data_IF_927353957493
#
_entry.id   IF_927353957493
#
_cell.length_a   1.000
_cell.length_b   1.000
_cell.length_c   1.000
_cell.angle_alpha   90.00
_cell.angle_beta   90.00
_cell.angle_gamma   90.00
#
_symmetry.space_group_name_H-M   'P 1'
#
loop_
_entity.id
_entity.type
_entity.pdbx_description
1 polymer ?
#
# COMPACT_ATOMS: atom_id res chain seq x y z
N UNK A 1 -17.52 57.94 -31.27
CA UNK A 1 -17.05 57.89 -29.59
C UNK A 1 -17.24 56.04 -29.52
N UNK A 2 -15.63 56.13 -29.20
CA UNK A 2 -15.75 54.55 -28.95
C UNK A 2 -15.68 53.84 -27.84
N UNK A 3 -16.96 52.88 -27.32
CA UNK A 3 -16.56 52.98 -25.85
C UNK A 3 -15.71 51.47 -25.55
N UNK A 4 -14.57 51.91 -25.05
CA UNK A 4 -14.12 50.86 -24.35
C UNK A 4 -14.94 49.87 -23.92
N UNK A 5 -14.64 48.20 -24.15
CA UNK A 5 -15.39 47.52 -22.90
C UNK A 5 -13.69 46.56 -22.36
N UNK A 6 -14.02 46.78 -20.94
CA UNK A 6 -12.80 46.41 -20.12
C UNK A 6 -13.34 44.42 -20.29
N UNK A 7 -11.99 43.49 -20.34
CA UNK A 7 -12.13 42.71 -19.67
C UNK A 7 -12.78 42.77 -18.06
N UNK A 8 -13.07 40.98 -17.74
CA UNK A 8 -13.37 40.69 -16.33
C UNK A 8 -11.96 40.56 -15.51
N UNK A 9 -11.16 40.15 -16.05
CA UNK A 9 -9.67 40.16 -15.16
C UNK A 9 -9.24 41.92 -15.30
N UNK A 10 -9.63 42.48 -15.85
CA UNK A 10 -8.86 44.16 -16.00
C UNK A 10 -10.14 44.75 -14.95
N UNK A 11 -11.24 44.43 -15.01
CA UNK A 11 -12.44 44.99 -13.96
C UNK A 11 -11.88 44.36 -12.72
N UNK A 12 -11.45 43.05 -12.23
CA UNK A 12 -10.95 42.42 -11.34
C UNK A 12 -9.41 42.99 -10.69
N UNK A 13 -8.73 43.87 -11.92
CA UNK A 13 -7.45 44.57 -11.48
C UNK A 13 -7.91 45.91 -10.68
N UNK A 14 -8.55 46.65 -11.53
CA UNK A 14 -9.25 47.85 -11.28
C UNK A 14 -9.72 48.17 -9.67
N UNK A 15 -11.02 46.87 -9.33
CA UNK A 15 -11.11 46.59 -8.36
C UNK A 15 -9.82 46.41 -6.93
N UNK A 16 -9.30 45.80 -7.11
CA UNK A 16 -7.83 45.47 -6.51
C UNK A 16 -6.92 46.72 -6.00
N UNK A 17 -6.98 47.40 -7.02
CA UNK A 17 -6.38 48.47 -6.95
C UNK A 17 -6.53 49.78 -6.08
N UNK A 18 -8.19 49.55 -6.27
CA UNK A 18 -8.56 50.89 -5.08
C UNK A 18 -8.70 50.40 -3.94
N UNK A 19 -8.88 48.75 -3.82
CA UNK A 19 -8.88 47.93 -2.76
C UNK A 19 -7.29 48.63 -2.13
N UNK A 20 -6.82 48.74 -2.47
CA UNK A 20 -5.25 49.81 -1.34
C UNK A 20 -5.81 51.30 -0.62
N UNK A 21 -6.76 51.45 -1.20
CA UNK A 21 -7.17 52.77 -0.50
C UNK A 21 -8.51 52.56 1.30
N UNK A 22 -8.69 50.86 0.89
CA UNK A 22 -8.93 51.02 2.34
C UNK A 22 -8.69 51.57 3.45
N UNK A 23 -9.25 51.93 4.44
CA UNK A 23 -8.88 52.58 5.45
C UNK A 23 -8.06 51.31 6.44
N UNK A 24 -7.39 50.96 7.57
CA UNK A 24 -6.52 50.08 8.31
C UNK A 24 -7.93 49.54 9.26
N UNK A 25 -9.34 49.94 8.96
CA UNK A 25 -10.51 49.60 9.65
C UNK A 25 -10.82 48.23 8.57
N UNK A 26 -11.17 49.02 7.45
CA UNK A 26 -11.70 48.14 6.45
C UNK A 26 -10.85 46.57 5.81
N UNK A 27 -9.93 47.11 5.85
CA UNK A 27 -8.55 46.00 5.63
C UNK A 27 -8.50 45.09 6.57
N UNK A 28 -8.76 45.15 8.08
CA UNK A 28 -9.02 44.69 9.23
C UNK A 28 -10.29 43.62 9.30
N UNK A 29 -11.33 44.28 8.92
CA UNK A 29 -13.15 43.80 8.39
C UNK A 29 -13.03 42.44 7.80
N UNK A 30 -12.49 43.14 6.52
CA UNK A 30 -12.10 42.36 4.97
C UNK A 30 -11.70 40.91 5.74
N UNK A 31 -10.50 40.83 6.32
CA UNK A 31 -9.48 39.89 6.78
C UNK A 31 -10.55 39.28 7.89
N UNK A 32 -10.99 39.34 8.42
CA UNK A 32 -12.20 39.06 9.25
C UNK A 32 -12.76 38.46 8.53
N UNK A 33 -13.86 38.78 7.32
CA UNK A 33 -14.78 37.85 6.38
C UNK A 33 -14.12 36.89 5.86
N UNK A 34 -13.02 37.04 5.13
CA UNK A 34 -12.25 36.17 4.63
C UNK A 34 -11.98 34.90 5.47
N UNK A 35 -11.57 35.22 7.11
CA UNK A 35 -11.34 34.25 7.82
C UNK A 35 -12.91 33.00 7.97
N UNK A 36 -13.50 34.04 8.30
CA UNK A 36 -15.07 33.52 8.48
C UNK A 36 -15.52 32.53 7.48
N UNK A 37 -15.51 33.32 6.18
CA UNK A 37 -15.61 31.94 4.46
C UNK A 37 -14.89 30.80 4.64
N UNK A 38 -13.35 31.48 5.14
CA UNK A 38 -12.25 29.65 5.17
C UNK A 38 -12.65 29.25 6.44
N UNK A 39 -13.11 29.81 7.12
CA UNK A 39 -13.78 28.45 8.41
C UNK A 39 -15.19 28.04 8.00
N UNK A 40 -15.86 28.85 7.41
CA UNK A 40 -17.36 27.86 7.14
C UNK A 40 -17.32 26.95 5.91
N UNK A 41 -16.32 27.09 4.56
CA UNK A 41 -15.89 26.31 3.81
C UNK A 41 -15.36 25.36 4.45
N UNK A 42 -14.22 25.31 5.49
CA UNK A 42 -14.11 24.17 6.21
C UNK A 42 -14.53 23.26 6.86
N UNK A 43 -15.54 23.98 7.18
CA UNK A 43 -16.62 23.69 8.12
C UNK A 43 -17.69 22.32 7.34
N UNK A 44 -17.81 22.87 6.50
CA UNK A 44 -18.99 22.24 5.45
C UNK A 44 -18.02 21.08 4.53
N UNK A 45 -16.63 21.16 4.20
CA UNK A 45 -15.80 20.27 4.21
C UNK A 45 -15.61 18.73 4.70
N UNK A 46 -15.15 19.48 6.10
CA UNK A 46 -14.77 18.50 7.02
C UNK A 46 -15.91 18.37 8.14
N UNK A 47 -17.31 18.61 7.47
CA UNK A 47 -18.07 18.08 8.94
C UNK A 47 -18.38 16.80 8.64
N UNK A 48 -19.25 15.66 7.39
CA UNK A 48 -19.06 14.51 7.17
C UNK A 48 -17.92 13.89 7.79
N UNK A 49 -16.59 14.44 7.21
CA UNK A 49 -15.81 13.45 8.19
C UNK A 49 -15.32 13.46 9.48
N UNK A 50 -15.76 14.70 10.08
CA UNK A 50 -15.67 14.60 11.68
C UNK A 50 -16.63 13.79 12.67
N UNK A 51 -17.97 14.09 11.96
CA UNK A 51 -18.84 13.01 12.37
C UNK A 51 -18.87 11.30 12.04
N UNK A 52 -18.06 10.70 10.89
CA UNK A 52 -17.89 9.84 11.24
C UNK A 52 -16.87 9.45 11.75
N UNK A 53 -15.53 9.88 11.93
CA UNK A 53 -14.58 9.91 13.14
C UNK A 53 -15.37 9.66 14.25
N UNK A 54 -16.23 10.55 15.28
CA UNK A 54 -16.72 10.77 16.24
C UNK A 54 -17.69 9.10 16.41
N UNK A 55 -18.37 8.63 15.13
CA UNK A 55 -19.05 7.83 15.60
C UNK A 55 -18.39 6.59 15.25
N UNK A 56 -17.23 6.41 14.75
CA UNK A 56 -16.20 5.55 14.86
C UNK A 56 -15.10 5.18 15.99
N UNK A 57 -14.99 6.34 16.82
CA UNK A 57 -14.61 6.28 18.46
C UNK A 57 -15.61 5.93 19.33
N UNK A 58 -16.98 6.59 19.24
CA UNK A 58 -17.99 6.08 19.74
C UNK A 58 -18.25 4.28 19.61
N UNK A 59 -18.47 3.72 18.65
CA UNK A 59 -18.37 2.95 18.14
C UNK A 59 -17.03 1.29 18.85
N UNK A 60 -15.99 2.11 18.32
CA UNK A 60 -14.91 1.73 19.57
C UNK A 60 -15.07 1.45 20.63
N UNK A 61 -15.33 2.68 21.34
CA UNK A 61 -15.86 2.74 22.86
C UNK A 61 -16.88 1.52 23.33
N UNK A 62 -17.79 1.45 22.55
CA UNK A 62 -18.56 1.04 22.98
C UNK A 62 -18.50 -0.67 22.54
N UNK A 63 -17.31 -1.18 21.72
CA UNK A 63 -16.89 -2.31 21.52
C UNK A 63 -15.83 -3.08 22.52
N UNK A 64 -15.27 -2.22 23.31
CA UNK A 64 -13.96 -2.64 24.70
C UNK A 64 -14.67 -2.96 25.90
N UNK A 65 -16.43 -2.89 25.95
CA UNK A 65 -16.89 -3.61 26.52
C UNK A 65 -17.95 -2.49 27.52
N UNK A 66 -19.42 -2.58 28.13
CA UNK A 66 -19.61 -2.06 29.37
C UNK A 66 -18.97 -2.28 30.67
N UNK A 67 -18.43 -1.37 31.11
CA UNK A 67 -18.20 -1.04 32.86
C UNK A 67 -17.04 -0.80 32.63
N UNK A 68 -15.91 0.12 31.75
CA UNK A 68 -14.66 0.25 32.18
C UNK A 68 -15.09 1.53 32.23
N UNK A 69 -13.75 2.00 33.41
CA UNK A 69 -13.63 3.39 33.59
C UNK A 69 -12.87 4.39 32.98
N UNK A 70 -13.09 5.28 33.06
CA UNK A 70 -12.81 6.39 31.66
C UNK A 70 -10.91 6.37 31.37
N UNK A 71 -10.65 6.40 32.66
CA UNK A 71 -8.99 5.70 32.91
C UNK A 71 -8.71 4.92 32.27
N UNK A 72 -9.19 3.79 32.61
CA UNK A 72 -8.95 2.79 31.90
C UNK A 72 -9.28 2.26 30.67
N UNK A 73 -10.18 3.14 29.80
CA UNK A 73 -10.61 3.35 28.45
C UNK A 73 -9.66 4.39 27.85
N UNK A 74 -8.76 5.48 28.44
CA UNK A 74 -7.80 6.13 27.93
C UNK A 74 -6.41 5.22 27.72
N UNK A 75 -6.08 4.36 28.89
CA UNK A 75 -5.12 3.66 29.29
C UNK A 75 -4.72 2.43 27.73
N UNK A 76 -6.41 1.37 28.27
CA UNK A 76 -6.07 1.00 26.65
C UNK A 76 -5.87 1.40 25.51
N UNK A 77 -6.53 2.85 25.03
CA UNK A 77 -6.22 3.17 24.26
C UNK A 77 -4.59 3.77 23.23
N UNK A 78 -4.00 4.30 24.82
CA UNK A 78 -2.48 4.31 24.54
C UNK A 78 -1.88 2.95 24.28
N UNK A 79 -2.24 1.76 25.09
CA UNK A 79 -1.41 1.05 24.92
C UNK A 79 -1.37 0.01 23.27
N UNK A 80 -2.63 -0.06 22.74
CA UNK A 80 -3.09 0.05 21.66
C UNK A 80 -2.41 0.76 20.71
N UNK A 81 -2.26 2.31 20.75
CA UNK A 81 -1.34 3.34 20.06
C UNK A 81 0.01 2.53 19.73
N UNK A 82 0.62 2.17 21.15
CA UNK A 82 1.71 1.79 21.74
C UNK A 82 2.43 0.37 20.88
N UNK A 83 1.10 -0.83 21.00
CA UNK A 83 1.79 -1.93 20.33
C UNK A 83 1.65 -1.65 18.64
N UNK A 84 0.54 -0.63 18.45
CA UNK A 84 0.76 -0.71 16.92
C UNK A 84 2.02 0.28 16.42
N UNK A 85 2.88 1.04 16.91
CA UNK A 85 3.96 1.60 16.42
C UNK A 85 4.88 0.99 16.73
N UNK A 86 5.11 0.07 17.88
CA UNK A 86 6.26 -1.07 18.11
C UNK A 86 6.06 -2.40 16.92
N UNK A 87 4.93 -2.55 16.55
CA UNK A 87 4.49 -3.69 15.18
C UNK A 87 5.04 -3.13 14.39
N UNK A 88 5.00 -1.51 13.47
CA UNK A 88 5.74 -1.58 12.37
C UNK A 88 6.93 -0.95 12.67
N UNK A 89 7.36 -0.95 13.91
CA UNK A 89 9.04 -0.89 14.02
C UNK A 89 9.64 -2.22 13.86
N UNK A 90 8.99 -3.38 14.83
CA UNK A 90 9.39 -4.44 14.55
C UNK A 90 9.31 -5.22 12.68
N UNK A 91 8.58 -4.97 12.33
CA UNK A 91 8.57 -5.06 11.15
C UNK A 91 9.21 -4.60 9.85
N UNK A 92 9.61 -3.10 10.58
CA UNK A 92 10.73 -2.32 9.30
C UNK A 92 12.39 -3.30 9.43
N UNK A 93 12.00 -3.59 11.20
CA UNK A 93 13.77 -4.17 11.35
C UNK A 93 13.22 -5.65 11.19
N UNK A 94 12.69 -6.41 10.51
CA UNK A 94 12.27 -7.75 9.96
C UNK A 94 12.79 -7.53 8.50
N UNK A 95 12.32 -6.41 8.02
CA UNK A 95 12.76 -6.33 6.69
C UNK A 95 13.82 -5.62 6.32
N UNK A 96 14.99 -4.84 7.54
CA UNK A 96 16.07 -4.51 7.21
C UNK A 96 17.54 -5.54 7.30
N UNK A 97 16.93 -6.39 8.55
CA UNK A 97 17.83 -7.40 9.03
C UNK A 97 17.57 -8.72 8.32
N UNK A 98 16.80 -8.74 7.46
CA UNK A 98 16.46 -10.29 6.98
C UNK A 98 16.43 -11.34 7.90
N UNK A 99 16.11 -11.40 9.24
CA UNK A 99 16.30 -12.10 10.41
C UNK A 99 15.36 -13.45 10.08
N UNK A 100 14.31 -13.12 9.69
CA UNK A 100 13.46 -14.35 9.79
C UNK A 100 12.51 -14.50 7.88
N UNK A 101 12.14 -15.47 7.40
CA UNK A 101 11.74 -15.64 6.33
C UNK A 101 10.76 -14.55 5.64
N UNK A 102 10.75 -14.16 3.96
CA UNK A 102 10.04 -13.35 3.48
C UNK A 102 8.53 -14.11 3.36
N UNK A 103 7.77 -12.86 3.61
CA UNK A 103 6.46 -13.14 2.57
C UNK A 103 6.47 -11.68 1.40
N UNK A 104 6.57 -12.76 0.70
CA UNK A 104 6.35 -11.56 -0.81
C UNK A 104 5.50 -11.86 -1.94
N UNK A 105 4.62 -10.41 -1.75
CA UNK A 105 3.84 -10.43 -2.84
C UNK A 105 3.92 -10.14 -4.11
N UNK A 106 3.85 -10.66 -5.26
CA UNK A 106 4.10 -10.56 -6.59
C UNK A 106 2.74 -10.20 -7.40
N UNK A 107 3.46 -8.95 -7.59
CA UNK A 107 2.16 -8.08 -8.50
C UNK A 107 2.34 -8.30 -10.03
N UNK A 108 2.81 -9.13 -10.58
CA UNK A 108 3.36 -9.70 -12.12
C UNK A 108 1.91 -9.88 -13.00
N UNK A 109 0.78 -10.38 -12.22
CA UNK A 109 -1.00 -10.53 -12.57
C UNK A 109 -1.77 -9.18 -12.20
N UNK A 110 -1.12 -7.76 -11.81
CA UNK A 110 -1.78 -6.67 -12.14
C UNK A 110 -2.65 -6.38 -13.23
N UNK A 111 -2.08 -6.15 -14.58
CA UNK A 111 -2.49 -5.96 -15.32
C UNK A 111 -3.95 -7.04 -16.18
N UNK A 112 -4.27 -8.20 -15.49
CA UNK A 112 -5.39 -8.77 -15.99
C UNK A 112 -6.25 -8.73 -14.97
N UNK A 113 -6.25 -7.51 -13.98
CA UNK A 113 -6.90 -7.32 -12.85
C UNK A 113 -8.23 -5.99 -13.31
N UNK A 114 -9.24 -5.98 -13.18
CA UNK A 114 -10.02 -4.98 -12.97
C UNK A 114 -9.67 -3.49 -12.04
N UNK A 115 -9.78 -2.18 -12.23
CA UNK A 115 -9.49 -1.44 -11.33
C UNK A 115 -10.54 -2.09 -9.40
N UNK A 116 -11.99 -2.39 -9.81
CA UNK A 116 -12.49 -3.39 -8.24
C UNK A 116 -11.64 -3.69 -7.87
N UNK A 117 -10.77 -4.77 -8.75
CA UNK A 117 -10.06 -6.33 -8.02
C UNK A 117 -8.21 -5.57 -7.44
N UNK A 118 -8.10 -4.35 -8.13
CA UNK A 118 -6.88 -3.84 -7.41
C UNK A 118 -7.15 -2.84 -6.37
N UNK A 119 -8.52 -2.32 -5.78
CA UNK A 119 -8.64 -2.08 -4.69
C UNK A 119 -8.86 -2.78 -3.82
N UNK A 120 -9.37 -4.08 -4.24
CA UNK A 120 -9.55 -5.10 -3.06
C UNK A 120 -8.56 -5.84 -2.55
N UNK A 121 -7.44 -6.01 -3.51
CA UNK A 121 -5.62 -6.31 -3.60
C UNK A 121 -5.15 -5.19 -2.28
N UNK A 122 -5.38 -4.29 -2.62
CA UNK A 122 -4.67 -2.93 -2.22
C UNK A 122 -5.00 -3.42 -0.17
N UNK A 123 -6.68 -3.94 -0.15
CA UNK A 123 -7.03 -3.56 1.13
C UNK A 123 -6.54 -5.09 1.39
N UNK A 124 -6.27 -5.85 0.89
CA UNK A 124 -5.45 -7.41 1.41
C UNK A 124 -4.00 -7.14 1.78
N UNK A 125 -3.49 -6.75 1.24
CA UNK A 125 -2.15 -6.21 1.46
C UNK A 125 -2.23 -5.42 2.90
N UNK A 126 -2.66 -4.87 2.88
CA UNK A 126 -3.01 -3.58 3.91
C UNK A 126 -3.41 -4.52 5.23
N UNK A 127 -4.34 -5.12 5.23
CA UNK A 127 -4.91 -6.47 5.99
C UNK A 127 -3.55 -7.16 6.74
N UNK A 128 -2.66 -8.06 5.70
CA UNK A 128 -1.87 -8.97 5.94
C UNK A 128 -0.46 -8.35 6.63
N UNK A 129 -0.57 -6.50 6.47
CA UNK A 129 0.41 -5.85 7.35
C UNK A 129 -0.31 -5.59 8.26
N UNK A 130 -1.54 -5.43 8.55
CA UNK A 130 -1.99 -5.42 10.24
C UNK A 130 -1.81 -6.15 10.91
N UNK A 131 -2.00 -8.06 9.91
CA UNK A 131 -2.06 -8.96 10.53
C UNK A 131 -0.30 -9.43 11.29
N UNK A 132 1.00 -9.08 10.58
CA UNK A 132 2.13 -9.32 10.79
C UNK A 132 2.59 -8.42 12.07
N UNK A 133 2.21 -7.16 12.05
CA UNK A 133 2.16 -6.05 13.12
C UNK A 133 2.04 -6.86 14.48
N UNK A 134 1.40 -7.61 14.80
CA UNK A 134 0.94 -8.34 15.91
C UNK A 134 1.86 -9.25 16.70
N UNK A 135 2.71 -9.58 15.91
CA UNK A 135 3.98 -10.58 15.94
C UNK A 135 5.31 -9.67 16.62
N UNK A 136 5.76 -10.45 17.05
CA UNK A 136 7.13 -9.74 18.30
C UNK A 136 8.12 -9.85 17.25
N UNK A 137 8.16 -11.36 16.25
CA UNK A 137 8.95 -11.32 15.71
C UNK A 137 8.37 -12.01 13.92
N UNK A 138 7.95 -10.69 13.39
CA UNK A 138 7.04 -10.96 11.79
C UNK A 138 7.89 -11.54 11.03
N UNK A 139 7.33 -12.08 9.93
CA UNK A 139 8.06 -12.46 8.56
C UNK A 139 8.34 -10.72 7.82
N UNK A 140 9.44 -10.63 7.08
CA UNK A 140 9.88 -9.88 6.13
C UNK A 140 8.59 -9.38 5.09
N UNK A 141 7.90 -8.12 4.99
CA UNK A 141 7.17 -8.32 3.96
C UNK A 141 7.59 -7.33 2.65
N UNK A 142 7.27 -7.47 1.59
CA UNK A 142 7.78 -7.25 0.58
C UNK A 142 6.09 -7.39 -0.55
N UNK A 143 6.55 -6.49 -1.51
CA UNK A 143 5.65 -6.12 -2.87
C UNK A 143 6.38 -5.60 -3.55
N UNK A 144 6.59 -6.87 -4.81
CA UNK A 144 7.57 -6.77 -6.12
C UNK A 144 6.62 -6.82 -7.22
N UNK A 145 6.81 -5.90 -8.05
CA UNK A 145 6.09 -5.77 -9.76
C UNK A 145 5.45 -4.41 -9.29
N UNK A 146 5.52 -3.18 -8.96
CA UNK A 146 4.84 -2.64 -8.22
C UNK A 146 5.06 -1.33 -9.39
N UNK A 147 4.81 -1.43 -10.43
CA UNK A 147 4.70 -1.08 -11.99
C UNK A 147 3.17 0.01 -11.92
N UNK A 148 2.14 -0.82 -12.06
CA UNK A 148 1.06 -0.41 -12.22
C UNK A 148 0.60 0.89 -11.25
N UNK A 149 0.51 1.99 -11.92
CA UNK A 149 0.12 3.64 -11.55
C UNK A 149 -1.09 3.36 -10.33
N UNK A 150 -1.97 2.78 -11.02
CA UNK A 150 -3.01 2.38 -9.81
C UNK A 150 -3.22 1.86 -8.95
N UNK A 151 -2.82 0.41 -8.77
CA UNK A 151 -2.47 -0.03 -7.25
C UNK A 151 -1.74 0.65 -6.82
N UNK A 152 -0.27 1.32 -6.89
CA UNK A 152 0.23 2.24 -6.32
C UNK A 152 -0.53 2.87 -5.63
N UNK A 153 -1.38 3.93 -6.11
CA UNK A 153 -1.80 4.97 -5.40
C UNK A 153 -3.27 4.52 -4.78
N UNK A 154 -3.62 3.57 -4.77
CA UNK A 154 -4.31 2.52 -3.99
C UNK A 154 -4.02 2.44 -2.64
N UNK A 155 -2.70 1.92 -2.51
CA UNK A 155 -2.06 1.54 -1.40
C UNK A 155 -1.35 2.61 -0.76
N UNK A 156 -0.94 3.79 -1.46
CA UNK A 156 -0.27 4.95 -0.85
C UNK A 156 -1.82 5.79 0.03
N UNK A 157 -2.90 5.80 -0.58
CA UNK A 157 -4.45 6.63 -0.46
C UNK A 157 -4.52 5.47 1.57
N UNK A 158 -4.22 4.14 1.73
CA UNK A 158 -4.50 3.38 2.89
C UNK A 158 -3.06 3.33 3.87
N UNK A 159 -1.87 4.68 3.33
CA UNK A 159 -1.03 5.04 4.27
C UNK A 159 -0.07 3.66 4.16
N UNK A 160 0.41 3.20 2.79
CA UNK A 160 1.21 2.61 2.14
C UNK A 160 2.82 2.58 3.02
N UNK A 161 3.13 3.85 2.34
CA UNK A 161 4.66 4.32 3.04
C UNK A 161 4.79 4.33 4.55
N UNK A 162 3.87 4.42 5.46
CA UNK A 162 4.39 3.91 6.79
C UNK A 162 3.81 2.59 7.50
N UNK A 163 3.69 1.06 6.29
CA UNK A 163 3.41 0.43 6.74
C UNK A 163 5.03 -0.43 6.92
N UNK A 164 5.99 0.23 6.56
CA UNK A 164 7.18 -1.15 7.21
C UNK A 164 7.72 -1.74 6.51
N UNK A 165 6.72 -2.07 5.15
CA UNK A 165 7.12 -2.87 4.03
C UNK A 165 7.66 -2.19 2.91
N UNK A 166 8.37 -3.25 2.02
CA UNK A 166 9.16 -3.07 1.07
C UNK A 166 8.59 -2.82 -0.06
N UNK A 167 9.07 -1.88 -1.20
CA UNK A 167 7.52 -1.91 -2.05
C UNK A 167 8.96 -1.76 -2.94
N UNK A 168 8.92 -2.88 -3.95
CA UNK A 168 9.87 -2.94 -5.27
C UNK A 168 8.90 -2.62 -6.53
N UNK A 169 9.58 -1.78 -7.64
CA UNK A 169 9.19 -1.16 -8.39
C UNK A 169 9.61 -2.88 -10.10
N UNK A 170 10.18 -3.51 -9.59
CA UNK A 170 10.79 -4.33 -10.47
C UNK A 170 10.11 -5.95 -10.12
N UNK A 171 10.61 -6.66 -11.34
CA UNK A 171 10.07 -8.00 -11.25
C UNK A 171 10.75 -8.92 -10.13
N UNK A 172 9.93 -9.59 -9.46
CA UNK A 172 10.60 -10.84 -8.55
C UNK A 172 12.23 -11.22 -8.55
N UNK A 173 12.43 -11.79 -10.30
CA UNK A 173 13.98 -11.75 -10.41
C UNK A 173 15.07 -10.30 -10.16
N UNK A 174 14.35 -9.61 -10.78
CA UNK A 174 15.26 -8.10 -10.46
C UNK A 174 15.24 -8.13 -8.86
N UNK A 175 14.59 -7.68 -8.10
CA UNK A 175 14.36 -7.27 -6.88
C UNK A 175 15.18 -8.06 -5.84
N UNK A 176 15.80 -9.31 -5.93
CA UNK A 176 16.57 -10.13 -5.57
C UNK A 176 17.38 -10.56 -6.11
N UNK A 177 18.63 -10.66 -5.09
CA UNK A 177 19.56 -11.20 -5.87
C UNK A 177 19.70 -12.70 -5.25
N UNK A 178 20.26 -13.93 -5.49
CA UNK A 178 20.66 -15.34 -5.25
C UNK A 178 21.77 -14.78 -4.23
N UNK A 179 21.20 -15.09 -2.93
CA UNK A 179 21.90 -14.95 -1.56
C UNK A 179 23.36 -16.14 -2.08
N UNK A 180 22.84 -17.54 -3.00
CA UNK A 180 24.65 -18.14 -2.85
C UNK A 180 25.34 -17.16 -4.26
N UNK A 181 24.98 -16.31 -4.94
CA UNK A 181 25.67 -15.66 -5.67
C UNK A 181 26.46 -14.55 -4.73
N UNK A 182 26.11 -14.06 -4.11
CA UNK A 182 26.12 -12.65 -2.97
C UNK A 182 27.44 -13.03 -2.27
N UNK A 183 27.62 -14.31 -1.78
CA UNK A 183 28.68 -14.79 -1.06
C UNK A 183 29.91 -15.30 -1.68
N UNK A 184 29.62 -15.01 -3.22
CA UNK A 184 30.67 -14.78 -4.28
C UNK A 184 31.28 -13.65 -4.48
N UNK A 185 30.18 -12.77 -4.72
CA UNK A 185 30.56 -11.11 -5.37
C UNK A 185 31.16 -10.57 -3.99
N UNK A 186 30.47 -10.88 -2.67
CA UNK A 186 31.18 -10.04 -1.41
C UNK A 186 32.52 -9.95 -1.57
N UNK A 187 33.17 -10.95 -1.87
CA UNK A 187 34.49 -11.27 -2.00
C UNK A 187 35.38 -9.61 -3.01
N UNK A 188 34.67 -9.59 -3.53
CA UNK A 188 35.15 -8.86 -5.23
C UNK A 188 35.04 -7.21 -5.35
N UNK A 189 34.15 -7.09 -4.00
CA UNK A 189 33.86 -5.15 -3.19
C UNK A 189 33.16 -4.50 -4.24
N UNK A 190 32.14 -3.94 -4.55
CA UNK A 190 31.39 -3.43 -4.89
C UNK A 190 29.78 -3.70 -4.70
N UNK A 191 28.99 -3.90 -3.76
CA UNK A 191 27.74 -4.02 -3.69
C UNK A 191 26.71 -2.51 -4.01
N UNK A 192 26.11 -2.74 -4.71
CA UNK A 192 24.79 -1.41 -5.15
C UNK A 192 24.18 -1.90 -3.43
N UNK A 193 24.43 -0.58 -2.76
CA UNK A 193 23.82 -0.52 -1.63
C UNK A 193 22.04 -1.12 -1.29
N UNK A 194 21.05 -1.64 -2.07
CA UNK A 194 19.68 -2.12 -2.48
C UNK A 194 19.58 -3.20 -2.66
N UNK A 195 20.24 -3.88 -2.98
CA UNK A 195 19.76 -5.35 -3.36
C UNK A 195 19.52 -6.42 -2.54
N UNK A 196 18.11 -6.73 -1.89
CA UNK A 196 17.62 -7.48 -1.17
C UNK A 196 18.19 -8.73 -2.00
N UNK A 197 18.34 -10.24 -0.42
CA UNK A 197 18.90 -11.41 -0.84
C UNK A 197 17.31 -11.82 -0.70
N UNK A 198 17.22 -13.26 -1.66
CA UNK A 198 16.58 -14.94 -1.56
C UNK A 198 17.26 -15.59 -1.65
N UNK A 199 17.13 -16.82 -0.53
CA UNK A 199 17.68 -17.92 -0.65
C UNK A 199 16.38 -18.61 -1.76
N UNK A 200 16.67 -18.80 -3.06
CA UNK A 200 15.68 -19.57 -3.55
C UNK A 200 15.60 -21.25 -3.24
N UNK A 201 16.40 -21.84 -2.59
CA UNK A 201 16.24 -23.21 -2.18
C UNK A 201 15.15 -23.37 -0.93
N UNK A 202 15.06 -22.02 -0.49
CA UNK A 202 13.96 -22.09 0.90
C UNK A 202 12.71 -21.19 0.18
N UNK A 203 13.04 -21.07 -0.46
CA UNK A 203 11.62 -20.60 -1.18
C UNK A 203 10.32 -21.50 -1.88
N UNK A 204 9.35 -20.71 -1.60
CA UNK A 204 8.25 -21.52 -2.06
C UNK A 204 7.24 -20.94 -2.63
N UNK A 205 6.65 -20.87 -3.87
CA UNK A 205 5.60 -20.27 -4.36
C UNK A 205 4.38 -20.99 -4.04
N UNK A 206 3.16 -19.97 -3.03
CA UNK A 206 2.11 -20.20 -2.79
C UNK A 206 0.90 -20.49 -3.80
N UNK A 207 0.42 -21.95 -4.24
CA UNK A 207 -0.45 -21.73 -5.30
C UNK A 207 -1.60 -22.73 -4.71
N UNK A 208 -2.33 -22.25 -5.30
CA UNK A 208 -3.70 -23.54 -5.08
C UNK A 208 -3.73 -24.90 -6.43
N UNK A 209 -3.06 -24.70 -7.34
CA UNK A 209 -2.67 -25.87 -8.12
C UNK A 209 -1.82 -26.75 -7.99
N UNK A 210 -0.81 -26.27 -6.77
CA UNK A 210 0.42 -27.22 -6.47
C UNK A 210 0.23 -28.98 -6.19
N UNK A 211 0.90 -29.25 -6.78
CA UNK A 211 0.32 -30.51 -6.93
C UNK A 211 0.89 -31.45 -5.57
N UNK A 212 1.49 -30.68 -4.90
CA UNK A 212 1.78 -31.01 -3.34
C UNK A 212 1.29 -30.26 -2.24
N UNK A 213 0.95 -30.72 -1.13
CA UNK A 213 0.60 -30.17 -0.09
C UNK A 213 1.79 -29.30 0.79
N UNK A 214 1.81 -28.18 1.10
CA UNK A 214 2.53 -27.65 1.99
C UNK A 214 2.20 -28.31 3.56
N UNK A 215 3.08 -29.26 3.80
CA UNK A 215 2.58 -30.39 4.93
C UNK A 215 3.51 -29.35 6.71
N UNK A 216 4.55 -28.35 6.06
CA UNK A 216 5.56 -27.98 7.47
C UNK A 216 6.39 -26.40 6.38
N UNK A 217 6.85 -26.07 7.65
CA UNK A 217 8.12 -24.81 7.48
C UNK A 217 8.70 -24.72 8.70
N UNK A 218 9.78 -23.85 7.97
CA UNK A 218 10.21 -23.05 9.14
C UNK A 218 10.46 -21.30 9.35
N UNK A 219 10.60 -21.07 10.39
CA UNK A 219 11.03 -19.18 10.10
C UNK A 219 11.77 -18.65 9.38
N UNK A 220 13.02 -19.55 8.52
CA UNK A 220 13.18 -18.84 7.44
C UNK A 220 12.90 -19.26 5.70
N UNK A 221 12.06 -19.91 5.92
CA UNK A 221 11.19 -19.87 4.85
C UNK A 221 10.94 -18.78 4.00
N UNK A 222 11.15 -18.11 2.91
CA UNK A 222 10.55 -17.62 2.36
C UNK A 222 9.75 -18.16 1.34
N UNK A 223 7.77 -17.47 1.45
CA UNK A 223 7.27 -17.66 0.93
C UNK A 223 6.76 -16.34 -0.35
N UNK A 224 6.39 -17.09 -1.24
CA UNK A 224 5.78 -15.81 -2.28
C UNK A 224 4.10 -15.85 -2.87
N UNK A 225 3.51 -14.98 -2.79
CA UNK A 225 1.89 -15.36 -3.25
C UNK A 225 1.50 -14.29 -4.32
N UNK A 226 1.10 -15.16 -4.97
CA UNK A 226 0.73 -14.44 -6.46
C UNK A 226 -0.52 -12.93 -5.92
N UNK A 227 0.07 -11.92 -6.27
CA UNK A 227 -1.46 -10.62 -5.82
C UNK A 227 -2.35 -10.54 -7.50
N UNK A 228 -3.15 -11.68 -7.02
CA UNK A 228 -4.66 -12.06 -8.15
C UNK A 228 -5.52 -11.74 -7.36
N UNK A 229 -6.48 -10.95 -7.89
CA UNK A 229 -7.82 -11.60 -7.56
C UNK A 229 -8.42 -11.74 -8.88
N UNK A 230 -9.00 -12.50 -8.44
CA UNK A 230 -9.81 -13.51 -9.50
C UNK A 230 -11.31 -13.36 -9.32
N UNK A 231 -12.68 -12.89 -9.51
CA UNK A 231 -13.65 -13.18 -8.83
C UNK A 231 -14.41 -13.57 -10.14
N UNK A 232 -13.84 -14.49 -10.90
CA UNK A 232 -14.43 -14.81 -11.98
C UNK A 232 -14.99 -16.39 -11.95
N UNK A 233 -14.87 -17.35 -11.24
CA UNK A 233 -15.23 -18.79 -10.38
C UNK A 233 -15.91 -18.23 -9.94
N UNK A 234 -16.72 -17.88 -10.09
CA UNK A 234 -18.25 -17.92 -9.23
C UNK A 234 -19.53 -18.06 -9.96
N UNK A 235 -19.39 -17.48 -11.14
CA UNK A 235 -20.69 -17.98 -12.40
C UNK A 235 -20.19 -19.12 -13.88
N UNK A 236 -20.21 -20.20 -13.11
CA UNK A 236 -20.19 -21.52 -14.79
C UNK A 236 -21.31 -21.34 -15.34
N UNK A 237 -22.26 -20.81 -14.73
CA UNK A 237 -23.65 -20.50 -16.07
C UNK A 237 -23.51 -19.14 -17.21
N UNK A 238 -22.46 -18.82 -17.36
CA UNK A 238 -22.36 -17.53 -18.70
C UNK A 238 -21.08 -18.45 -19.45
N UNK A 239 -21.75 -18.59 -20.42
CA UNK A 239 -20.67 -18.62 -21.56
C UNK A 239 -20.08 -17.48 -21.56
N UNK A 240 -18.53 -18.03 -21.66
CA UNK A 240 -17.45 -16.99 -21.66
C UNK A 240 -17.22 -16.78 -23.30
N UNK A 241 -17.18 -15.50 -23.57
CA UNK A 241 -16.43 -14.65 -24.72
C UNK A 241 -15.33 -15.79 -25.37
N UNK A 242 -15.35 -16.34 -26.47
CA UNK A 242 -14.39 -16.95 -26.61
C UNK A 242 -13.06 -16.62 -27.38
N UNK A 243 -12.02 -16.31 -25.90
CA UNK A 243 -10.67 -15.57 -25.97
C UNK A 243 -10.10 -16.37 -27.38
N UNK A 244 -9.62 -15.87 -28.11
CA UNK A 244 -8.45 -16.30 -29.01
C UNK A 244 -7.59 -16.18 -28.55
N UNK A 245 -7.01 -17.51 -28.55
CA UNK A 245 -5.53 -17.78 -27.62
C UNK A 245 -4.56 -17.47 -28.16
N UNK A 246 -4.49 -16.82 -29.25
CA UNK A 246 -2.83 -16.52 -30.63
C UNK A 246 -1.73 -15.97 -30.08
N UNK A 247 -1.70 -14.86 -28.41
CA UNK A 247 -1.18 -14.03 -28.51
C UNK A 247 -0.59 -14.29 -26.89
N UNK A 248 -0.79 -15.37 -26.03
CA UNK A 248 0.02 -16.19 -25.48
C UNK A 248 1.05 -17.15 -25.47
N UNK A 249 2.43 -16.44 -26.08
CA UNK A 249 3.15 -16.91 -26.79
C UNK A 249 3.84 -17.77 -25.20
N UNK A 250 3.73 -19.13 -25.12
CA UNK A 250 4.94 -20.28 -24.77
C UNK A 250 6.23 -19.83 -23.80
N UNK A 251 6.51 -18.23 -23.75
CA UNK A 251 7.78 -18.20 -23.40
C UNK A 251 8.18 -18.31 -21.53
N UNK A 252 7.38 -18.82 -21.10
CA UNK A 252 7.70 -18.55 -19.45
C UNK A 252 7.53 -20.25 -18.65
N UNK A 253 6.27 -20.98 -19.19
CA UNK A 253 6.16 -22.30 -18.13
C UNK A 253 7.25 -23.13 -18.95
N UNK A 254 7.71 -23.15 -20.09
CA UNK A 254 9.04 -24.39 -20.60
C UNK A 254 10.02 -23.87 -19.82
N UNK A 255 10.69 -22.94 -19.30
CA UNK A 255 11.74 -22.60 -18.83
C UNK A 255 11.75 -23.09 -17.26
N UNK A 256 10.71 -23.24 -16.74
CA UNK A 256 10.99 -23.99 -15.30
C UNK A 256 11.04 -25.54 -14.93
N UNK A 257 10.87 -26.56 -16.41
CA UNK A 257 11.23 -27.75 -16.09
C UNK A 257 12.11 -28.19 -16.86
N UNK A 258 13.25 -27.67 -17.30
CA UNK A 258 14.26 -27.73 -18.00
C UNK A 258 15.82 -27.65 -17.07
N UNK A 259 15.36 -27.29 -15.71
CA UNK A 259 16.94 -27.17 -15.12
C UNK A 259 17.08 -28.19 -13.49
N UNK A 260 16.13 -29.46 -13.90
CA UNK A 260 16.21 -30.41 -12.90
C UNK A 260 17.25 -31.67 -13.56
N UNK A 261 17.69 -31.32 -14.35
CA UNK A 261 18.29 -32.84 -14.86
C UNK A 261 19.66 -32.13 -15.17
N UNK A 262 20.15 -32.22 -13.91
CA UNK A 262 21.81 -31.78 -13.52
C UNK A 262 22.58 -31.90 -12.72
N UNK A 263 21.98 -32.02 -11.04
CA UNK A 263 22.58 -32.42 -10.35
C UNK A 263 22.77 -33.77 -9.56
N UNK A 264 23.65 -34.58 -9.74
CA UNK A 264 24.18 -35.81 -8.82
C UNK A 264 24.50 -35.24 -7.24
#
# INVERSE_FOLDING_TARGET
MSIQVFDDQQIKKIQDKKSNQLTKAQKKERARQKCLEYKLLKKSQDGPAKGQKQKKLQNFINNLGEGLTYEQTTEQIKMRKQKHKDGAKNLIEACQNDQNGKIIIDLAYCDLMSIIEKRSLSSQINLSVFELRKYQQPFSFHVVGMDDETTFEQIKQRGGESWGTVFHKTSLRESFTDRNLLTAIEQSQQLNENKYSIDWDNTIYLSPDASEPLLDFNEQTNFIIGGLIDRTLGNDNKKSPEYQSSDLDTYDLQRNLKLGEGFK
#
